data_IF_471346135799
#
_entry.id   IF_471346135799
#
_cell.length_a   1.000
_cell.length_b   1.000
_cell.length_c   1.000
_cell.angle_alpha   90.00
_cell.angle_beta   90.00
_cell.angle_gamma   90.00
#
_symmetry.space_group_name_H-M   'P 1'
#
loop_
_entity.id
_entity.type
_entity.pdbx_description
1 polymer ?
#
# COMPACT_ATOMS: atom_id res chain seq x y z
N UNK A 1 7.12 -4.37 2.04
CA UNK A 1 7.25 -3.38 2.00
C UNK A 1 6.71 -1.80 2.06
N UNK A 2 6.66 -0.99 2.88
CA UNK A 2 5.79 0.23 2.71
C UNK A 2 5.95 1.32 2.13
N UNK A 3 4.99 1.70 1.24
CA UNK A 3 5.18 3.49 0.86
C UNK A 3 4.28 3.81 1.27
N UNK A 4 4.66 5.64 1.14
CA UNK A 4 3.80 6.63 2.20
C UNK A 4 4.14 8.20 1.37
N UNK A 5 3.53 8.94 1.75
CA UNK A 5 4.23 10.53 1.26
C UNK A 5 2.85 10.71 1.78
N UNK A 6 3.08 12.10 2.42
CA UNK A 6 2.76 13.59 3.10
C UNK A 6 2.73 14.64 1.88
N UNK A 7 2.25 15.75 1.47
CA UNK A 7 2.18 16.66 1.12
C UNK A 7 0.77 17.61 1.86
N UNK A 8 1.45 19.18 1.79
CA UNK A 8 0.55 20.57 1.90
C UNK A 8 -0.63 20.38 0.86
N UNK A 9 -1.79 21.10 1.49
CA UNK A 9 -2.94 21.42 0.58
C UNK A 9 -3.14 22.85 0.86
N UNK A 10 -3.71 23.27 0.27
CA UNK A 10 -4.36 25.05 0.90
C UNK A 10 -5.85 24.52 1.15
N UNK A 11 -5.93 25.77 2.38
CA UNK A 11 -7.38 25.33 2.89
C UNK A 11 -8.66 25.42 1.70
N UNK A 12 -8.18 26.32 0.48
CA UNK A 12 -9.38 26.55 -0.45
C UNK A 12 -10.11 25.13 -1.50
N UNK A 13 -8.81 24.52 -0.98
CA UNK A 13 -9.14 22.63 -2.27
C UNK A 13 -9.58 21.53 -1.34
N UNK A 14 -8.99 21.83 0.09
CA UNK A 14 -10.04 20.75 1.32
C UNK A 14 -11.13 20.59 1.14
N UNK A 15 -12.49 20.76 0.28
CA UNK A 15 -13.31 20.66 0.45
C UNK A 15 -13.59 20.48 -1.14
N UNK A 16 -13.99 19.28 -1.84
CA UNK A 16 -14.26 19.32 -3.10
C UNK A 16 -15.47 19.55 -3.52
N UNK A 17 -15.38 20.86 -4.28
CA UNK A 17 -16.27 21.59 -4.97
C UNK A 17 -17.17 20.77 -6.12
N UNK A 18 -18.37 20.61 -6.36
CA UNK A 18 -19.23 20.57 -7.48
C UNK A 18 -18.96 20.96 -8.71
N UNK A 19 -19.23 20.43 -10.13
CA UNK A 19 -18.83 21.09 -11.26
C UNK A 19 -20.49 21.13 -11.98
N UNK A 20 -20.23 21.96 -13.39
CA UNK A 20 -22.03 22.08 -13.50
C UNK A 20 -21.95 21.36 -15.12
N UNK A 21 -23.68 20.45 -15.31
CA UNK A 21 -23.79 19.88 -16.45
C UNK A 21 -22.86 20.93 -17.42
N UNK A 22 -22.84 20.20 -18.80
CA UNK A 22 -22.00 20.96 -19.78
C UNK A 22 -20.06 21.40 -19.58
N UNK A 23 -19.76 20.81 -18.71
CA UNK A 23 -18.56 21.20 -18.47
C UNK A 23 -17.95 19.74 -18.85
N UNK A 24 -16.37 19.93 -19.34
CA UNK A 24 -15.76 18.87 -20.24
C UNK A 24 -15.46 18.05 -19.41
N UNK A 25 -15.43 16.68 -19.53
CA UNK A 25 -14.94 15.71 -18.74
C UNK A 25 -13.02 15.48 -19.50
N UNK A 26 -12.24 15.29 -18.92
CA UNK A 26 -11.15 15.64 -19.50
C UNK A 26 -10.15 13.77 -19.23
N UNK A 27 -9.65 13.43 -19.85
CA UNK A 27 -8.14 12.88 -19.41
C UNK A 27 -7.05 13.77 -19.71
N UNK A 28 -6.81 13.78 -18.91
CA UNK A 28 -5.15 14.25 -18.80
C UNK A 28 -3.63 13.64 -18.61
N UNK A 29 -2.69 13.29 -19.36
CA UNK A 29 -1.47 12.43 -19.63
C UNK A 29 -1.20 11.33 -20.52
N UNK A 30 -0.96 9.93 -20.07
CA UNK A 30 -0.50 9.14 -20.50
C UNK A 30 -1.74 8.38 -22.04
N UNK A 31 -1.45 7.05 -22.82
CA UNK A 31 -2.85 7.00 -23.82
C UNK A 31 -2.83 5.79 -22.81
N UNK A 32 -3.88 5.20 -22.87
CA UNK A 32 -3.89 3.32 -22.81
C UNK A 32 -2.85 2.65 -23.29
N UNK A 33 -3.06 1.44 -22.42
CA UNK A 33 -2.26 0.47 -22.98
C UNK A 33 -2.80 -0.57 -22.42
N UNK A 34 -2.64 -1.91 -23.23
CA UNK A 34 -2.80 -3.29 -22.44
C UNK A 34 -1.73 -3.86 -20.81
N UNK A 35 -2.32 -2.75 -19.99
CA UNK A 35 -1.45 -2.62 -18.67
C UNK A 35 -2.77 -3.01 -17.45
N UNK A 36 -2.91 -3.86 -16.54
CA UNK A 36 -3.33 -4.18 -15.63
C UNK A 36 -4.84 -3.87 -16.02
N UNK A 37 -4.99 -4.80 -17.06
CA UNK A 37 -6.79 -5.51 -17.63
C UNK A 37 -7.69 -5.93 -16.93
N UNK A 38 -6.70 -6.86 -15.01
CA UNK A 38 -7.84 -7.52 -14.88
C UNK A 38 -8.22 -6.38 -13.80
N UNK A 39 -8.06 -5.09 -13.60
CA UNK A 39 -8.65 -4.06 -12.66
C UNK A 39 -8.42 -4.54 -11.21
N UNK A 40 -8.89 -3.94 -10.44
CA UNK A 40 -8.79 -4.19 -9.15
C UNK A 40 -9.56 -5.53 -8.81
N UNK A 41 -9.97 -6.27 -9.36
CA UNK A 41 -10.43 -7.73 -9.09
C UNK A 41 -9.10 -8.09 -9.16
N UNK A 42 -8.36 -8.42 -9.55
CA UNK A 42 -6.74 -9.01 -10.08
C UNK A 42 -5.98 -8.90 -8.86
N UNK A 43 -5.89 -7.82 -8.28
CA UNK A 43 -5.60 -7.83 -7.30
C UNK A 43 -5.83 -8.34 -5.96
N UNK A 44 -7.28 -8.54 -5.56
CA UNK A 44 -7.96 -9.15 -4.71
C UNK A 44 -8.05 -10.73 -5.18
N UNK A 45 -7.48 -11.14 -6.41
CA UNK A 45 -7.48 -12.78 -6.42
C UNK A 45 -6.08 -13.45 -5.81
N UNK A 46 -6.29 -14.61 -5.28
CA UNK A 46 -5.05 -15.20 -4.82
C UNK A 46 -3.63 -15.60 -5.87
N UNK A 47 -2.51 -14.85 -5.59
CA UNK A 47 -1.56 -15.28 -6.60
C UNK A 47 -1.62 -16.89 -7.00
N UNK A 48 -1.16 -17.23 -8.27
CA UNK A 48 -1.58 -18.24 -9.14
C UNK A 48 -2.65 -18.90 -8.97
N UNK A 49 -3.93 -18.15 -8.83
CA UNK A 49 -5.30 -18.65 -9.60
C UNK A 49 -5.81 -17.37 -10.63
N UNK A 50 -5.10 -16.79 -11.52
CA UNK A 50 -5.10 -15.93 -12.17
C UNK A 50 -4.75 -16.67 -13.58
N UNK A 51 -5.03 -16.13 -14.66
CA UNK A 51 -4.15 -16.42 -16.26
C UNK A 51 -3.10 -15.66 -16.09
N UNK A 52 -2.13 -15.94 -16.80
CA UNK A 52 -0.51 -16.00 -17.07
C UNK A 52 -0.64 -14.78 -17.58
N UNK A 53 -1.50 -14.40 -18.88
CA UNK A 53 -1.35 -13.87 -19.93
C UNK A 53 -2.41 -12.12 -18.97
N UNK A 54 -2.99 -12.43 -17.88
CA UNK A 54 -3.24 -11.14 -16.98
C UNK A 54 -2.19 -10.81 -16.04
N UNK A 55 -1.86 -12.02 -15.46
CA UNK A 55 -0.62 -11.59 -14.89
C UNK A 55 0.96 -10.50 -15.32
N UNK A 56 0.73 -10.88 -17.00
CA UNK A 56 2.11 -10.19 -17.63
C UNK A 56 1.27 -8.69 -17.91
N UNK A 57 -0.11 -8.92 -18.10
CA UNK A 57 -0.36 -7.23 -17.94
C UNK A 57 -0.94 -6.67 -17.12
N UNK A 58 -0.65 -7.14 -16.11
CA UNK A 58 -0.85 -6.67 -14.29
C UNK A 58 0.51 -5.84 -14.37
N UNK A 59 1.53 -6.08 -15.17
CA UNK A 59 3.01 -5.11 -15.07
C UNK A 59 2.63 -3.47 -15.56
N UNK A 60 2.78 -2.78 -14.49
CA UNK A 60 3.21 -0.97 -14.20
C UNK A 60 4.09 -1.05 -14.88
N UNK A 61 3.53 0.03 -16.63
CA UNK A 61 4.76 0.88 -17.20
C UNK A 61 5.21 2.05 -15.76
N UNK A 62 6.76 2.38 -15.49
CA UNK A 62 6.88 3.76 -15.03
C UNK A 62 7.27 4.60 -16.52
N UNK A 63 6.46 5.81 -16.01
CA UNK A 63 6.72 7.10 -17.29
C UNK A 63 7.22 8.18 -16.22
N UNK A 64 8.14 8.46 -15.74
CA UNK A 64 8.16 9.96 -14.97
C UNK A 64 8.12 10.95 -15.61
N UNK A 65 8.46 10.92 -16.66
CA UNK A 65 8.52 12.57 -18.20
C UNK A 65 6.93 12.66 -17.73
N UNK A 66 6.16 11.52 -18.05
CA UNK A 66 4.41 11.96 -18.56
C UNK A 66 3.68 12.33 -17.23
N UNK A 67 4.10 11.53 -15.73
CA UNK A 67 4.00 12.17 -14.78
C UNK A 67 4.80 13.40 -14.20
N UNK A 68 5.91 13.93 -14.60
CA UNK A 68 6.19 15.11 -14.41
C UNK A 68 5.15 16.61 -15.37
N UNK A 69 4.83 15.95 -16.52
CA UNK A 69 4.13 16.73 -17.14
C UNK A 69 2.98 17.09 -16.84
N UNK A 70 2.16 16.07 -16.36
CA UNK A 70 0.91 16.38 -15.56
C UNK A 70 0.89 17.05 -14.35
N UNK A 71 1.54 16.84 -13.33
CA UNK A 71 2.10 17.36 -12.28
C UNK A 71 2.53 19.20 -12.83
N UNK A 72 3.19 19.49 -13.91
CA UNK A 72 3.67 21.15 -14.11
C UNK A 72 2.24 21.33 -14.56
N UNK A 73 1.17 20.76 -15.10
CA UNK A 73 0.37 21.51 -15.98
C UNK A 73 -0.60 21.49 -14.69
N UNK A 74 -0.39 20.62 -13.80
CA UNK A 74 -1.69 20.46 -12.26
C UNK A 74 -1.25 22.11 -11.40
N UNK A 75 0.07 21.87 -11.25
CA UNK A 75 0.95 23.34 -10.59
C UNK A 75 0.73 24.64 -11.39
N UNK A 76 1.02 24.08 -12.28
CA UNK A 76 0.18 25.44 -13.06
C UNK A 76 -1.12 26.19 -13.28
N UNK A 77 -2.06 25.26 -13.29
CA UNK A 77 -3.06 25.49 -13.08
C UNK A 77 -3.61 25.91 -11.84
N UNK A 78 -3.65 25.10 -10.85
CA UNK A 78 -3.62 26.22 -9.42
C UNK A 78 -2.83 27.16 -9.04
N UNK A 79 -1.75 27.02 -9.68
CA UNK A 79 -1.11 28.85 -9.09
C UNK A 79 -1.46 29.96 -10.05
N UNK A 80 -3.05 29.70 -10.98
CA UNK A 80 -3.23 30.97 -11.12
C UNK A 80 -4.76 31.25 -9.88
N UNK A 81 -5.39 30.94 -8.74
CA UNK A 81 -6.11 31.23 -8.39
C UNK A 81 -7.29 30.83 -8.60
N UNK A 82 -8.15 32.42 -8.54
CA UNK A 82 -9.58 32.10 -9.00
C UNK A 82 -9.48 31.95 -10.50
N UNK A 83 -8.65 32.05 -11.31
CA UNK A 83 -8.88 31.83 -12.64
C UNK A 83 -8.15 30.10 -12.76
N UNK A 84 -7.75 29.21 -12.06
CA UNK A 84 -7.90 27.90 -12.19
C UNK A 84 -8.65 27.37 -13.49
N UNK A 85 -8.17 26.71 -14.35
CA UNK A 85 -9.47 26.23 -15.30
C UNK A 85 -9.86 25.09 -14.64
N UNK A 86 -9.07 24.24 -13.47
CA UNK A 86 -9.64 22.74 -13.02
C UNK A 86 -10.68 23.45 -12.42
N UNK A 87 -11.75 23.00 -12.62
CA UNK A 87 -12.81 22.80 -11.32
C UNK A 87 -13.02 21.57 -10.97
N UNK A 88 -12.91 20.66 -11.01
CA UNK A 88 -12.57 18.76 -9.98
C UNK A 88 -11.60 18.30 -11.05
N UNK A 89 -10.67 17.26 -10.51
CA UNK A 89 -9.70 16.55 -10.37
C UNK A 89 -9.61 15.49 -9.34
N UNK A 90 -9.24 14.07 -10.04
CA UNK A 90 -9.21 12.55 -9.51
C UNK A 90 -8.31 11.91 -10.33
N UNK A 91 -7.90 11.31 -9.37
CA UNK A 91 -6.51 10.35 -10.42
C UNK A 91 -6.91 9.25 -11.00
N UNK A 92 -6.28 8.12 -11.75
CA UNK A 92 -6.43 7.11 -12.53
C UNK A 92 -5.92 5.92 -11.63
N UNK A 93 -6.42 5.65 -11.18
CA UNK A 93 -5.62 3.45 -9.86
C UNK A 93 -6.87 2.72 -10.59
N UNK A 94 -6.85 1.42 -9.71
CA UNK A 94 -7.37 0.88 -9.48
C UNK A 94 -8.67 1.02 -10.51
N UNK A 95 -9.22 -0.11 -11.53
CA UNK A 95 -9.67 -0.45 -12.55
C UNK A 95 -9.85 1.07 -13.29
N UNK A 96 -8.86 1.65 -13.79
CA UNK A 96 -8.55 3.04 -14.61
C UNK A 96 -10.13 3.49 -14.79
N UNK A 97 -9.84 4.08 -16.11
CA UNK A 97 -11.05 4.71 -16.34
C UNK A 97 -12.46 4.52 -15.87
N UNK A 98 -12.52 2.94 -15.69
CA UNK A 98 -13.75 2.67 -15.07
C UNK A 98 -14.58 2.82 -13.93
N UNK A 99 -13.51 3.17 -13.09
CA UNK A 99 -13.72 3.19 -11.70
C UNK A 99 -13.74 5.21 -11.36
N UNK A 100 -12.49 5.70 -12.44
CA UNK A 100 -11.59 7.46 -12.09
C UNK A 100 -12.92 8.01 -12.80
N UNK A 101 -13.74 8.11 -13.70
CA UNK A 101 -14.26 8.88 -14.39
C UNK A 101 -16.21 8.66 -13.86
N UNK A 102 -16.82 7.21 -13.40
CA UNK A 102 -17.90 7.69 -12.61
C UNK A 102 -17.24 8.31 -11.36
N UNK A 103 -16.40 8.10 -10.39
CA UNK A 103 -16.25 8.76 -9.29
C UNK A 103 -16.14 9.81 -9.10
N UNK A 104 -15.44 10.56 -10.28
CA UNK A 104 -15.43 12.26 -10.51
C UNK A 104 -16.56 12.72 -10.59
N UNK A 105 -17.82 12.30 -11.59
CA UNK A 105 -18.84 12.95 -11.72
C UNK A 105 -19.81 12.69 -10.95
N UNK A 106 -19.91 11.29 -9.76
CA UNK A 106 -20.30 11.21 -8.98
C UNK A 106 -20.21 11.92 -7.80
N UNK A 107 -18.98 12.37 -7.25
CA UNK A 107 -18.24 13.24 -6.47
C UNK A 107 -18.96 14.64 -6.70
N UNK A 108 -18.71 14.85 -8.00
CA UNK A 108 -18.99 16.69 -8.73
C UNK A 108 -20.53 16.65 -8.51
N UNK A 109 -21.47 15.17 -8.00
CA UNK A 109 -23.05 15.86 -7.95
C UNK A 109 -23.58 15.71 -8.98
N UNK A 110 -22.68 15.28 -10.32
CA UNK A 110 -23.63 15.47 -11.58
C UNK A 110 -23.53 13.94 -11.87
N UNK A 111 -23.85 13.68 -13.58
CA UNK A 111 -23.61 12.53 -14.51
C UNK A 111 -23.09 12.77 -15.36
N UNK A 112 -22.25 11.46 -16.35
CA UNK A 112 -21.57 11.85 -17.74
C UNK A 112 -21.49 11.25 -18.54
N UNK A 113 -22.07 11.46 -20.21
CA UNK A 113 -22.09 11.28 -20.77
C UNK A 113 -20.55 11.16 -21.68
N UNK A 114 -19.91 9.70 -22.46
CA UNK A 114 -18.49 9.81 -22.88
C UNK A 114 -18.45 9.15 -24.11
N UNK A 115 -17.40 9.37 -25.03
CA UNK A 115 -16.89 8.81 -25.93
C UNK A 115 -16.03 7.98 -25.50
N UNK A 116 -16.34 6.81 -26.03
CA UNK A 116 -14.44 5.87 -25.63
C UNK A 116 -13.63 5.98 -26.54
N UNK A 117 -13.64 5.98 -27.90
CA UNK A 117 -13.03 6.48 -29.05
C UNK A 117 -11.68 7.71 -28.68
N UNK A 118 -12.47 8.92 -27.67
CA UNK A 118 -11.93 10.03 -27.51
C UNK A 118 -10.70 9.91 -26.71
N UNK A 119 -10.82 8.49 -25.97
CA UNK A 119 -9.73 8.17 -25.22
C UNK A 119 -8.40 7.99 -25.84
N UNK A 120 -7.34 8.57 -25.42
CA UNK A 120 -6.09 8.36 -25.96
C UNK A 120 -6.10 6.73 -25.85
N UNK A 121 -5.34 6.56 -26.97
CA UNK A 121 -4.76 5.33 -27.02
C UNK A 121 -3.65 5.01 -27.77
N UNK A 122 -2.67 4.09 -27.08
CA UNK A 122 -1.32 3.51 -27.76
C UNK A 122 -1.54 2.01 -28.81
N UNK A 123 -2.37 1.00 -28.21
CA UNK A 123 -2.87 -0.02 -28.90
C UNK A 123 -3.98 -0.26 -29.56
N UNK A 124 -4.04 0.13 -30.62
CA UNK A 124 -4.71 0.39 -31.91
C UNK A 124 -6.10 -1.29 -31.89
N UNK A 125 -5.60 -1.94 -31.23
CA UNK A 125 -6.58 -3.54 -31.47
C UNK A 125 -7.34 -3.31 -30.03
N UNK A 126 -6.78 -2.58 -29.26
CA UNK A 126 -7.57 -2.64 -27.89
C UNK A 126 -9.24 -2.58 -27.79
N UNK A 127 -9.88 -3.68 -27.29
CA UNK A 127 -11.18 -4.09 -27.12
C UNK A 127 -11.74 -2.34 -26.09
N UNK A 128 -13.33 -2.27 -26.08
CA UNK A 128 -13.96 -1.18 -25.43
C UNK A 128 -13.99 -1.33 -23.54
N UNK A 129 -13.89 -2.64 -23.45
CA UNK A 129 -12.98 -3.30 -22.72
C UNK A 129 -12.10 -2.88 -21.70
N UNK A 130 -11.00 -3.33 -22.64
CA UNK A 130 -9.27 -2.63 -22.56
C UNK A 130 -9.41 -1.30 -22.31
N UNK A 131 -9.86 -0.41 -23.50
CA UNK A 131 -9.69 0.80 -23.01
C UNK A 131 -10.52 1.23 -22.02
N UNK A 132 -11.57 0.82 -21.67
CA UNK A 132 -12.48 1.38 -20.12
C UNK A 132 -11.68 1.18 -19.17
N UNK A 133 -10.64 -0.15 -18.82
CA UNK A 133 -10.85 -1.09 -17.47
C UNK A 133 -9.05 -1.00 -17.44
N UNK A 134 -8.01 -0.29 -18.47
CA UNK A 134 -6.69 -0.33 -18.31
C UNK A 134 -6.56 0.49 -17.15
N UNK A 135 -5.14 0.32 -16.75
CA UNK A 135 -4.88 1.13 -15.18
C UNK A 135 -3.23 1.55 -15.73
N UNK A 136 -3.28 1.77 -17.04
CA UNK A 136 -2.25 2.64 -17.65
C UNK A 136 -1.83 4.09 -16.92
N UNK A 137 -0.87 3.98 -16.27
CA UNK A 137 -0.23 4.94 -14.99
C UNK A 137 0.02 6.23 -15.71
N UNK A 138 -0.20 7.43 -14.90
CA UNK A 138 0.52 8.77 -14.94
C UNK A 138 -0.72 9.70 -16.30
N UNK A 139 -2.08 8.77 -15.19
CA UNK A 139 -3.65 9.89 -15.74
C UNK A 139 -4.31 10.75 -14.61
N UNK A 140 -4.95 11.44 -14.90
CA UNK A 140 -5.84 11.93 -13.92
C UNK A 140 -7.30 12.23 -15.19
N UNK A 141 -8.36 11.96 -14.41
CA UNK A 141 -9.39 12.93 -15.37
C UNK A 141 -10.14 14.25 -14.15
N UNK A 142 -10.37 14.95 -15.56
CA UNK A 142 -10.28 16.43 -14.90
C UNK A 142 -12.08 16.46 -15.53
N UNK A 143 -12.56 18.07 -14.45
CA UNK A 143 -13.68 18.47 -15.04
C UNK A 143 -13.38 19.80 -15.50
N UNK A 144 -13.16 20.39 -16.43
CA UNK A 144 -12.99 22.05 -17.04
C UNK A 144 -14.27 22.29 -17.59
N UNK A 145 -14.67 23.79 -16.55
CA UNK A 145 -15.79 24.34 -17.52
C UNK A 145 -15.49 24.85 -18.62
N UNK A 146 -16.87 24.74 -19.93
CA UNK A 146 -16.27 24.91 -20.84
C UNK A 146 -15.81 26.46 -21.79
N UNK A 147 -16.42 27.34 -20.90
CA UNK A 147 -15.16 28.50 -20.93
C UNK A 147 -14.07 28.56 -20.95
N UNK A 148 -13.38 27.89 -20.13
CA UNK A 148 -12.06 27.66 -19.58
C UNK A 148 -11.06 26.63 -20.56
N UNK A 149 -11.68 25.68 -21.04
CA UNK A 149 -11.10 24.62 -22.00
C UNK A 149 -9.83 25.17 -22.87
N UNK A 150 -10.00 26.30 -23.51
CA UNK A 150 -8.93 26.55 -24.64
C UNK A 150 -7.96 27.17 -23.51
N UNK A 151 -8.01 28.23 -22.50
CA UNK A 151 -7.11 28.29 -21.13
C UNK A 151 -6.19 27.15 -21.12
N UNK A 152 -7.17 26.08 -20.46
CA UNK A 152 -6.47 24.53 -20.14
C UNK A 152 -5.67 23.98 -21.15
N UNK A 153 -6.03 23.83 -22.22
CA UNK A 153 -5.64 23.78 -23.53
C UNK A 153 -4.07 24.03 -23.69
N UNK A 154 -4.19 25.63 -23.59
CA UNK A 154 -2.67 26.46 -23.57
C UNK A 154 -1.47 25.90 -22.50
N UNK A 155 -1.92 26.37 -21.33
CA UNK A 155 -1.03 25.14 -20.43
C UNK A 155 -0.28 23.77 -20.45
N UNK A 156 -1.29 23.19 -21.27
CA UNK A 156 -0.98 21.61 -21.65
C UNK A 156 0.18 21.86 -22.77
N UNK A 157 -0.33 22.16 -23.99
CA UNK A 157 0.78 22.43 -24.64
C UNK A 157 2.07 23.57 -24.18
N UNK A 158 1.85 23.91 -24.02
CA UNK A 158 3.22 24.24 -23.27
C UNK A 158 4.11 23.33 -22.53
N UNK A 159 3.44 23.04 -21.38
CA UNK A 159 3.50 21.69 -20.93
C UNK A 159 4.00 20.52 -21.94
N UNK A 160 4.20 20.86 -22.74
CA UNK A 160 4.27 18.95 -23.69
C UNK A 160 2.94 18.00 -23.12
N UNK A 161 1.92 18.33 -22.25
CA UNK A 161 1.22 17.18 -21.80
C UNK A 161 -0.19 16.70 -22.48
N UNK A 162 -0.33 15.57 -22.97
CA UNK A 162 -1.05 15.38 -23.82
C UNK A 162 -2.28 15.27 -22.95
N UNK A 163 -3.68 15.53 -23.51
CA UNK A 163 -5.05 15.82 -22.65
C UNK A 163 -5.94 15.05 -23.67
N UNK A 164 -6.98 14.87 -23.35
CA UNK A 164 -8.50 14.50 -24.39
C UNK A 164 -9.75 14.79 -23.57
N UNK A 165 -10.62 15.67 -24.69
CA UNK A 165 -11.84 15.44 -24.01
C UNK A 165 -12.67 14.58 -24.26
N UNK A 166 -13.33 13.39 -22.87
CA UNK A 166 -13.89 12.28 -23.47
C UNK A 166 -14.99 12.59 -23.39
N UNK A 167 -15.74 13.34 -23.03
CA UNK A 167 -17.50 14.00 -22.04
C UNK A 167 -17.42 14.95 -22.00
N UNK A 168 -18.56 14.68 -21.45
CA UNK A 168 -19.51 16.26 -20.52
C UNK A 168 -20.40 15.43 -20.10
N UNK A 169 -20.39 16.67 -18.86
CA UNK A 169 -20.84 16.16 -17.58
C UNK A 169 -22.52 16.75 -17.95
N UNK A 170 -23.51 15.64 -17.27
CA UNK A 170 -25.05 16.42 -17.93
C UNK A 170 -25.39 16.34 -16.28
N UNK A 171 -26.71 16.44 -16.30
CA UNK A 171 -27.69 16.65 -15.14
C UNK A 171 -27.92 15.63 -14.47
N UNK A 172 -28.71 14.62 -15.43
CA UNK A 172 -29.16 13.70 -15.10
C UNK A 172 -27.83 12.47 -14.46
N UNK A 173 -27.87 11.93 -13.05
CA UNK A 173 -27.01 10.96 -12.55
C UNK A 173 -26.97 10.11 -13.48
N UNK A 174 -26.65 9.78 -14.42
CA UNK A 174 -26.43 8.90 -15.32
C UNK A 174 -24.96 8.67 -15.91
N UNK A 175 -24.55 7.48 -15.99
CA UNK A 175 -23.27 6.93 -16.74
C UNK A 175 -23.49 6.45 -17.78
N UNK A 176 -22.96 7.34 -19.18
CA UNK A 176 -23.09 6.98 -20.29
C UNK A 176 -22.41 6.74 -21.22
N UNK A 177 -21.48 5.49 -21.65
CA UNK A 177 -20.44 5.63 -22.52
C UNK A 177 -21.03 5.08 -23.68
N UNK A 178 -20.48 5.84 -24.79
CA UNK A 178 -20.82 5.57 -26.20
C UNK A 178 -19.50 4.88 -26.97
N UNK A 179 -19.85 4.19 -27.93
CA UNK A 179 -18.86 3.73 -28.56
C UNK A 179 -19.25 4.08 -30.23
N UNK A 180 -18.90 5.33 -30.91
CA UNK A 180 -19.86 5.59 -32.11
C UNK A 180 -19.31 4.82 -33.38
N UNK A 181 -18.36 4.50 -33.54
CA UNK A 181 -18.03 3.71 -34.75
C UNK A 181 -18.33 2.27 -34.65
N UNK A 182 -19.24 1.74 -33.80
CA UNK A 182 -19.54 0.78 -33.78
C UNK A 182 -21.27 0.96 -33.21
N UNK A 183 -22.04 2.10 -33.17
CA UNK A 183 -23.08 2.47 -33.15
C UNK A 183 -23.46 2.11 -31.84
N UNK A 184 -22.55 1.87 -30.63
CA UNK A 184 -23.58 0.51 -29.41
C UNK A 184 -23.02 1.52 -28.36
N UNK A 185 -23.84 1.28 -26.92
CA UNK A 185 -23.56 1.96 -25.91
C UNK A 185 -23.31 1.01 -24.88
N UNK A 186 -21.84 0.62 -24.56
CA UNK A 186 -21.55 -0.11 -23.64
C UNK A 186 -21.86 -0.12 -22.05
N UNK A 187 -22.32 0.98 -21.66
CA UNK A 187 -22.69 1.39 -20.37
C UNK A 187 -23.77 2.73 -20.98
N UNK A 188 -25.06 2.12 -19.98
CA UNK A 188 -25.96 2.70 -19.96
C UNK A 188 -26.75 2.84 -18.68
N UNK A 189 -26.47 3.29 -17.02
CA UNK A 189 -26.86 2.91 -16.24
C UNK A 189 -27.08 4.13 -14.93
N UNK A 190 -27.59 4.06 -13.95
CA UNK A 190 -27.80 5.15 -13.03
C UNK A 190 -26.45 5.09 -11.91
N UNK A 191 -25.61 6.09 -12.17
CA UNK A 191 -24.87 6.15 -11.23
C UNK A 191 -24.80 5.49 -9.29
N UNK A 192 -25.70 5.33 -8.96
CA UNK A 192 -26.53 4.60 -7.88
C UNK A 192 -26.30 3.23 -7.98
N UNK A 193 -26.45 2.55 -9.15
CA UNK A 193 -26.33 0.95 -9.35
C UNK A 193 -25.14 1.00 -9.14
N UNK A 194 -23.98 1.87 -9.40
CA UNK A 194 -22.33 1.36 -9.46
C UNK A 194 -21.70 1.76 -7.96
N UNK A 195 -22.20 3.48 -7.90
CA UNK A 195 -21.69 3.63 -6.58
C UNK A 195 -22.59 3.54 -5.39
N UNK A 196 -23.51 3.45 -5.26
CA UNK A 196 -24.83 3.25 -4.21
C UNK A 196 -24.35 2.01 -3.34
N UNK A 197 -25.01 2.39 -2.13
CA UNK A 197 -24.94 1.82 -0.65
C UNK A 197 -24.59 0.01 -1.03
N UNK A 198 -23.87 -1.45 -1.18
CA UNK A 198 -24.41 -2.41 -1.53
C UNK A 198 -25.27 -3.20 -0.55
N UNK A 199 -26.19 -4.26 -0.74
CA UNK A 199 -26.72 -4.74 0.48
C UNK A 199 -26.08 -5.19 1.16
N UNK A 200 -26.67 -5.11 2.36
CA UNK A 200 -25.49 -5.61 4.10
C UNK A 200 -25.33 -7.08 3.64
N UNK A 201 -24.48 -7.39 3.76
CA UNK A 201 -23.50 -8.99 3.15
C UNK A 201 -23.49 -9.89 4.64
N UNK A 202 -23.80 -10.72 5.21
CA UNK A 202 -23.44 -11.40 6.31
C UNK A 202 -22.45 -12.62 5.73
N UNK A 203 -21.59 -12.12 6.30
CA UNK A 203 -20.30 -13.34 6.59
C UNK A 203 -20.51 -14.56 8.02
N UNK A 204 -20.77 -15.45 7.70
CA UNK A 204 -20.46 -16.60 8.70
C UNK A 204 -18.46 -16.91 8.66
N UNK A 205 -18.10 -16.23 10.03
CA UNK A 205 -16.78 -16.90 10.47
C UNK A 205 -17.17 -17.95 11.63
N UNK A 206 -15.88 -18.91 11.75
CA UNK A 206 -15.47 -19.72 12.62
C UNK A 206 -14.27 -19.35 13.13
N UNK A 207 -14.48 -19.27 14.58
CA UNK A 207 -12.90 -19.26 15.37
C UNK A 207 -12.39 -20.36 15.35
N UNK A 208 -10.67 -20.82 15.18
CA UNK A 208 -10.11 -21.83 15.16
C UNK A 208 -9.31 -22.06 16.44
N UNK A 209 -9.61 -22.97 17.29
CA UNK A 209 -8.67 -22.80 18.44
C UNK A 209 -7.03 -23.28 18.19
N UNK A 210 -6.03 -22.68 18.23
CA UNK A 210 -5.17 -23.00 17.94
C UNK A 210 -4.33 -23.81 18.94
N UNK A 211 -4.02 -25.09 18.89
CA UNK A 211 -2.71 -25.34 20.04
C UNK A 211 -1.33 -24.91 20.41
N UNK A 212 -1.42 -23.99 20.91
CA UNK A 212 -0.55 -23.47 21.27
C UNK A 212 0.79 -24.90 22.69
N UNK A 213 1.51 -24.80 22.04
CA UNK A 213 2.74 -25.48 22.59
C UNK A 213 3.00 -24.41 23.49
N UNK A 214 3.64 -24.50 24.88
CA UNK A 214 4.50 -23.65 25.94
C UNK A 214 6.08 -23.84 25.03
N UNK A 215 6.42 -22.93 25.35
CA UNK A 215 8.14 -22.80 25.08
C UNK A 215 8.82 -23.55 26.45
N UNK A 216 9.23 -24.24 25.61
CA UNK A 216 9.98 -25.47 26.17
C UNK A 216 11.52 -25.12 25.80
N UNK A 217 12.61 -24.28 26.62
CA UNK A 217 13.46 -23.96 26.83
C UNK A 217 14.93 -25.12 26.60
N UNK A 218 14.31 -26.05 27.27
CA UNK A 218 14.69 -27.24 27.40
C UNK A 218 15.11 -28.25 26.36
N UNK A 219 13.86 -27.99 25.75
CA UNK A 219 13.60 -28.93 24.27
C UNK A 219 15.01 -27.98 23.13
N UNK A 220 15.19 -26.59 23.03
CA UNK A 220 16.15 -26.36 22.53
C UNK A 220 17.95 -26.63 22.56
N UNK A 221 17.78 -27.42 23.96
CA UNK A 221 19.10 -28.35 24.35
C UNK A 221 19.35 -29.55 23.69
N UNK A 222 18.52 -29.99 23.48
CA UNK A 222 18.42 -31.71 23.01
C UNK A 222 18.52 -32.35 21.89
N UNK A 223 18.07 -30.99 21.25
CA UNK A 223 18.58 -31.08 19.16
C UNK A 223 19.61 -31.11 19.00
N UNK A 224 21.08 -31.82 18.86
CA UNK A 224 22.21 -31.99 18.54
C UNK A 224 21.70 -32.62 17.17
N UNK A 225 20.78 -32.68 16.66
CA UNK A 225 20.49 -34.02 15.42
C UNK A 225 19.62 -33.14 14.35
N UNK A 226 19.30 -31.88 14.55
CA UNK A 226 19.03 -30.79 13.84
C UNK A 226 20.18 -30.11 13.11
N UNK A 227 21.08 -30.11 11.93
CA UNK A 227 21.96 -29.51 11.48
C UNK A 227 20.94 -28.75 10.82
N UNK A 228 21.03 -27.19 11.36
CA UNK A 228 20.52 -26.36 10.59
C UNK A 228 21.50 -26.04 9.60
N UNK A 229 21.72 -25.78 7.94
CA UNK A 229 22.16 -25.44 7.38
C UNK A 229 23.15 -24.25 8.10
N UNK A 230 24.04 -24.39 7.94
CA UNK A 230 25.43 -23.24 8.65
C UNK A 230 25.44 -22.15 7.55
N UNK A 231 24.85 -21.14 7.48
CA UNK A 231 25.07 -20.44 6.97
C UNK A 231 26.70 -19.45 6.98
N UNK A 232 27.32 -19.72 7.57
CA UNK A 232 28.64 -19.18 8.60
C UNK A 232 29.81 -20.17 7.58
N UNK A 233 29.49 -21.41 7.20
CA UNK A 233 30.40 -21.99 6.41
C UNK A 233 31.32 -21.54 5.14
N UNK A 234 30.22 -20.49 4.68
CA UNK A 234 31.05 -20.00 3.23
C UNK A 234 31.66 -18.59 3.64
N UNK A 235 32.11 -17.82 4.87
CA UNK A 235 32.45 -16.76 4.95
C UNK A 235 33.88 -16.86 5.93
N UNK A 236 34.36 -17.79 6.18
CA UNK A 236 35.67 -18.06 6.89
C UNK A 236 36.60 -18.69 5.91
N UNK A 237 37.46 -17.97 6.09
CA UNK A 237 38.77 -18.43 5.22
C UNK A 237 39.50 -19.43 5.85
N UNK A 238 40.43 -20.46 4.96
CA UNK A 238 40.67 -21.73 5.27
C UNK A 238 41.40 -22.18 6.31
N UNK A 239 41.93 -21.09 6.90
CA UNK A 239 42.88 -20.78 7.67
C UNK A 239 42.51 -20.51 9.87
N UNK A 240 41.61 -20.50 9.98
CA UNK A 240 40.17 -20.51 10.86
C UNK A 240 39.95 -21.85 11.00
N UNK A 241 39.89 -22.93 10.66
CA UNK A 241 39.27 -23.80 10.75
C UNK A 241 40.33 -25.05 10.90
N UNK A 242 41.84 -24.91 10.46
CA UNK A 242 43.03 -25.29 10.87
C UNK A 242 43.25 -25.20 12.40
N UNK A 243 42.96 -23.61 12.74
CA UNK A 243 43.76 -23.72 14.50
C UNK A 243 42.81 -24.01 15.49
N UNK A 244 41.44 -24.24 14.96
CA UNK A 244 40.35 -25.04 15.69
C UNK A 244 40.61 -26.68 15.94
N UNK A 245 41.19 -27.30 14.79
CA UNK A 245 41.17 -28.66 15.02
C UNK A 245 42.13 -29.27 15.73
N UNK A 246 43.33 -28.34 16.52
CA UNK A 246 44.54 -28.76 17.02
C UNK A 246 44.01 -28.64 18.92
N UNK A 247 43.07 -29.06 19.64
CA UNK A 247 42.89 -29.02 20.78
C UNK A 247 42.33 -30.45 21.09
N UNK A 248 43.95 -30.91 22.31
CA UNK A 248 43.70 -32.15 22.66
C UNK A 248 42.91 -33.26 23.01
N UNK A 249 42.52 -33.77 22.92
CA UNK A 249 41.34 -34.88 23.43
C UNK A 249 41.11 -35.33 25.05
N UNK A 250 42.53 -35.03 25.62
CA UNK A 250 42.38 -35.73 26.70
C UNK A 250 42.08 -34.60 28.02
N UNK A 251 41.12 -33.69 27.57
CA UNK A 251 40.53 -32.39 28.51
C UNK A 251 39.23 -33.28 29.12
N UNK A 252 39.13 -33.61 30.10
CA UNK A 252 38.05 -34.15 30.61
C UNK A 252 36.64 -33.47 30.60
N UNK A 253 35.88 -34.18 29.82
CA UNK A 253 34.34 -33.62 29.18
C UNK A 253 33.69 -32.97 30.98
N UNK A 254 33.92 -31.29 30.96
CA UNK A 254 33.45 -30.74 32.06
C UNK A 254 32.03 -31.16 32.05
N UNK A 255 31.07 -31.54 33.35
CA UNK A 255 30.00 -31.70 33.50
C UNK A 255 29.34 -30.34 33.51
N UNK A 256 29.07 -29.93 32.05
CA UNK A 256 28.13 -28.75 31.54
C UNK A 256 27.44 -28.17 32.85
N UNK A 257 27.05 -27.35 33.74
CA UNK A 257 26.03 -27.23 34.61
C UNK A 257 24.67 -27.26 34.22
N UNK A 258 23.42 -27.07 34.90
CA UNK A 258 22.23 -27.06 34.54
C UNK A 258 21.88 -25.72 33.89
N UNK A 259 22.57 -24.69 34.47
CA UNK A 259 22.54 -23.60 34.41
C UNK A 259 23.22 -22.87 33.21
N UNK A 260 24.66 -23.61 32.88
CA UNK A 260 25.23 -23.54 31.64
C UNK A 260 25.14 -23.43 30.90
N UNK A 261 23.53 -24.95 30.71
CA UNK A 261 22.93 -25.38 29.43
C UNK A 261 21.71 -24.35 28.82
N UNK A 262 21.34 -24.28 30.26
CA UNK A 262 20.02 -22.97 30.04
C UNK A 262 20.47 -21.80 29.21
N UNK A 263 21.69 -21.16 29.69
CA UNK A 263 22.51 -19.73 29.26
C UNK A 263 22.78 -20.23 27.86
N UNK A 264 23.32 -21.14 27.60
CA UNK A 264 23.46 -21.32 26.37
C UNK A 264 22.38 -21.91 25.25
N UNK A 265 21.30 -22.32 25.56
CA UNK A 265 20.16 -22.09 25.35
C UNK A 265 19.60 -20.71 25.10
N UNK A 266 19.66 -20.48 25.55
CA UNK A 266 18.79 -18.63 25.89
C UNK A 266 19.60 -17.88 24.88
N UNK A 267 20.68 -17.87 24.75
CA UNK A 267 21.78 -17.39 23.61
C UNK A 267 21.79 -17.91 21.90
N UNK A 268 21.46 -19.24 22.31
CA UNK A 268 21.16 -19.91 20.89
C UNK A 268 19.67 -19.37 20.42
N UNK A 269 19.31 -19.27 21.33
CA UNK A 269 17.45 -18.44 20.74
C UNK A 269 17.88 -17.46 20.80
N UNK A 270 18.11 -16.39 21.23
CA UNK A 270 18.47 -15.29 20.99
C UNK A 270 18.76 -14.78 19.34
N UNK A 271 20.58 -15.34 19.08
CA UNK A 271 20.82 -15.27 18.07
C UNK A 271 19.64 -16.23 16.81
N UNK A 272 19.38 -16.92 16.89
CA UNK A 272 18.03 -17.42 15.70
C UNK A 272 17.07 -15.96 15.96
N UNK A 273 16.51 -15.70 16.76
CA UNK A 273 15.58 -14.32 16.67
C UNK A 273 16.30 -13.23 15.82
N UNK A 274 17.70 -13.11 16.37
CA UNK A 274 18.24 -12.00 15.58
C UNK A 274 18.41 -11.99 14.43
N UNK A 275 18.71 -13.73 13.64
CA UNK A 275 19.01 -13.78 12.38
C UNK A 275 17.66 -14.17 11.71
N UNK A 276 16.68 -14.02 12.52
CA UNK A 276 15.32 -14.41 11.91
C UNK A 276 15.24 -13.56 10.57
N UNK A 277 14.77 -13.19 9.18
CA UNK A 277 14.29 -12.65 8.53
C UNK A 277 13.41 -11.30 8.73
N UNK A 278 12.84 -11.90 9.68
CA UNK A 278 11.60 -10.54 9.81
C UNK A 278 12.27 -9.67 11.24
N UNK A 279 13.39 -9.99 11.77
CA UNK A 279 13.92 -9.25 12.83
C UNK A 279 15.45 -8.92 12.19
N UNK A 280 16.02 -9.71 11.36
CA UNK A 280 17.69 -9.36 11.41
C UNK A 280 17.99 -8.10 10.47
N UNK A 281 18.87 -7.28 10.71
CA UNK A 281 19.39 -6.32 10.18
C UNK A 281 18.61 -5.98 8.55
N UNK A 282 18.13 -4.39 8.63
CA UNK A 282 17.77 -4.35 7.27
C UNK A 282 18.36 -3.26 6.63
N UNK A 283 19.52 -2.79 7.22
CA UNK A 283 20.22 -1.76 6.96
C UNK A 283 20.77 -1.69 4.98
N UNK A 284 20.73 -2.90 4.53
CA UNK A 284 21.41 -2.78 2.93
C UNK A 284 19.79 -1.87 2.05
N UNK A 285 18.85 -2.62 2.61
CA UNK A 285 16.87 -2.08 2.32
C UNK A 285 17.32 -0.62 1.87
N UNK A 286 18.17 -0.12 3.33
CA UNK A 286 17.99 1.46 3.40
C UNK A 286 19.03 2.23 2.64
N UNK A 287 19.61 1.71 2.25
CA UNK A 287 21.01 1.62 1.81
C UNK A 287 21.07 2.08 0.27
N UNK A 288 20.37 1.14 -0.55
CA UNK A 288 20.14 1.03 -1.81
C UNK A 288 19.43 1.34 -2.84
N UNK A 289 17.95 2.33 -1.55
CA UNK A 289 16.70 2.89 -2.41
C UNK A 289 17.57 4.29 -1.49
N UNK A 290 16.39 5.14 -2.18
CA UNK A 290 16.46 6.98 -2.19
C UNK A 290 15.88 6.61 -0.08
N UNK A 291 17.21 7.28 0.24
CA UNK A 291 17.58 7.50 1.34
C UNK A 291 16.35 8.51 2.48
N UNK A 292 16.54 10.19 1.05
CA UNK A 292 15.43 11.22 1.87
C UNK A 292 15.56 11.98 0.58
N UNK A 293 14.41 12.52 -0.01
CA UNK A 293 13.80 13.35 -0.99
C UNK A 293 13.01 14.57 -0.66
N UNK A 294 13.10 15.90 -1.41
CA UNK A 294 12.84 17.08 -0.96
C UNK A 294 13.33 18.26 -0.25
N UNK A 295 14.00 17.22 0.87
CA UNK A 295 15.28 18.25 1.46
C UNK A 295 14.77 18.51 2.59
N UNK A 296 13.34 18.78 3.17
CA UNK A 296 12.32 18.68 4.06
C UNK A 296 12.58 17.86 5.29
N UNK A 297 13.78 17.14 5.27
CA UNK A 297 13.86 15.71 6.53
C UNK A 297 14.76 16.45 7.74
N UNK A 298 13.59 16.91 8.42
CA UNK A 298 14.13 17.48 10.18
C UNK A 298 14.84 16.15 11.04
N UNK A 299 14.52 14.77 10.73
CA UNK A 299 14.74 13.71 11.03
C UNK A 299 15.12 12.37 9.81
N UNK A 300 16.38 12.32 9.66
CA UNK A 300 16.46 11.01 8.72
C UNK A 300 16.95 9.80 9.83
N UNK A 301 16.21 8.63 9.26
CA UNK A 301 16.47 7.39 9.31
C UNK A 301 17.66 7.09 9.71
N UNK A 302 18.71 7.53 9.53
CA UNK A 302 20.05 7.18 9.84
C UNK A 302 20.45 8.27 10.79
N UNK A 303 21.12 7.80 12.20
CA UNK A 303 21.56 8.29 13.47
C UNK A 303 22.79 8.32 14.14
N UNK A 304 23.32 9.48 14.58
CA UNK A 304 24.59 9.42 14.53
C UNK A 304 25.97 9.53 14.07
N UNK A 305 26.94 9.83 14.61
CA UNK A 305 28.60 9.65 13.80
C UNK A 305 28.34 8.44 12.79
N UNK A 306 28.07 7.17 13.37
CA UNK A 306 27.86 5.68 12.91
C UNK A 306 26.99 5.40 11.79
N UNK A 307 25.66 6.51 11.89
CA UNK A 307 25.01 6.82 10.54
C UNK A 307 24.29 5.45 10.94
N UNK A 308 23.73 4.95 12.11
CA UNK A 308 23.13 3.36 12.59
C UNK A 308 21.25 3.50 11.71
N UNK A 309 20.61 3.17 10.95
CA UNK A 309 19.47 3.20 10.83
C UNK A 309 18.73 2.44 12.36
N UNK A 310 18.62 3.20 12.71
CA UNK A 310 17.17 2.95 14.44
C UNK A 310 16.25 4.67 15.05
N UNK A 311 16.14 5.65 13.73
CA UNK A 311 15.11 5.96 13.70
C UNK A 311 13.35 5.13 13.37
N UNK A 312 12.83 5.41 14.73
CA UNK A 312 11.55 4.71 14.21
C UNK A 312 10.57 5.86 13.78
N UNK A 313 11.02 6.76 13.80
CA UNK A 313 10.02 8.01 13.59
C UNK A 313 10.62 9.19 12.52
N UNK A 314 9.90 9.54 11.10
CA UNK A 314 10.32 10.38 10.32
C UNK A 314 9.88 11.76 11.28
N UNK A 315 10.61 12.54 10.65
CA UNK A 315 10.00 14.36 11.13
C UNK A 315 10.30 15.05 9.81
N UNK A 316 9.21 15.52 9.35
CA UNK A 316 9.77 16.21 8.22
C UNK A 316 8.84 18.17 8.25
N UNK A 317 9.74 19.36 7.92
CA UNK A 317 9.34 20.34 8.23
C UNK A 317 8.27 20.45 7.09
N UNK A 318 7.13 21.64 7.22
CA UNK A 318 6.02 21.98 6.12
C UNK A 318 6.77 22.71 5.04
N UNK A 319 7.67 23.64 5.44
CA UNK A 319 8.36 24.94 4.43
C UNK A 319 9.76 24.53 4.57
N UNK A 320 10.67 25.40 3.73
CA UNK A 320 11.68 25.79 4.38
C UNK A 320 11.98 27.07 5.08
N UNK A 321 11.36 27.61 5.23
CA UNK A 321 10.84 29.10 6.07
C UNK A 321 9.92 28.79 7.71
N UNK A 322 9.11 27.78 7.94
CA UNK A 322 8.56 27.44 8.78
C UNK A 322 9.28 26.74 10.12
N UNK A 323 9.27 26.64 11.38
CA UNK A 323 9.21 25.77 12.14
C UNK A 323 8.09 24.54 12.63
N UNK A 324 7.34 24.74 11.81
CA UNK A 324 6.41 23.63 12.11
C UNK A 324 6.36 22.26 10.96
N UNK A 325 5.77 21.06 11.28
CA UNK A 325 6.08 20.31 10.51
C UNK A 325 5.10 18.93 10.92
N UNK A 326 5.10 17.96 10.04
CA UNK A 326 4.98 17.00 10.55
C UNK A 326 5.73 15.44 11.39
N UNK A 327 5.23 14.69 12.07
CA UNK A 327 5.58 13.35 12.67
C UNK A 327 5.14 12.18 11.63
N UNK A 328 5.96 11.39 11.38
CA UNK A 328 5.31 10.18 11.17
C UNK A 328 6.45 8.72 11.66
N UNK A 329 5.11 7.38 11.88
CA UNK A 329 5.98 6.23 12.64
C UNK A 329 5.03 5.33 11.90
N UNK A 330 5.28 3.84 12.16
CA UNK A 330 4.61 2.70 11.31
C UNK A 330 5.00 1.96 12.52
N UNK A 331 3.81 1.14 12.60
CA UNK A 331 3.47 -0.18 13.60
C UNK A 331 3.28 -1.45 12.76
N UNK A 332 4.10 -2.32 13.85
CA UNK A 332 3.35 -3.92 13.05
C UNK A 332 4.09 -4.86 14.14
N UNK A 333 3.20 -5.98 13.95
CA UNK A 333 3.19 -6.78 14.99
C UNK A 333 2.72 -8.30 14.19
N UNK A 334 2.43 -8.64 13.11
CA UNK A 334 2.35 -9.86 12.19
C UNK A 334 2.47 -10.98 12.86
N UNK A 335 4.07 -11.34 13.36
CA UNK A 335 4.12 -12.81 14.38
C UNK A 335 2.97 -13.17 15.42
N UNK A 336 2.76 -12.18 15.76
CA UNK A 336 1.80 -12.22 17.18
C UNK A 336 0.49 -12.76 16.55
N UNK A 337 0.02 -12.24 15.72
CA UNK A 337 -1.72 -12.65 14.99
C UNK A 337 -1.59 -14.04 14.49
N UNK A 338 -0.40 -15.14 14.49
CA UNK A 338 0.04 -16.28 14.50
C UNK A 338 -0.92 -17.02 16.35
N UNK A 339 -1.08 -15.93 16.69
CA UNK A 339 -1.44 -16.61 18.18
C UNK A 339 -2.24 -16.17 18.70
N UNK A 340 -2.53 -14.67 18.53
CA UNK A 340 -3.74 -13.78 19.02
C UNK A 340 -3.72 -12.61 18.07
N UNK A 341 -4.65 -12.51 16.97
CA UNK A 341 -4.73 -11.60 16.09
C UNK A 341 -5.32 -10.28 16.23
N UNK A 342 -6.14 -10.17 17.66
CA UNK A 342 -6.64 -9.10 18.44
C UNK A 342 -5.79 -8.23 19.32
N UNK A 343 -4.86 -8.81 19.81
CA UNK A 343 -3.26 -8.70 20.53
C UNK A 343 -2.12 -8.34 19.76
N UNK A 344 -2.34 -8.79 18.55
CA UNK A 344 -1.14 -8.44 17.51
C UNK A 344 -1.85 -6.90 16.82
N UNK A 345 -3.03 -6.67 16.35
CA UNK A 345 -3.79 -5.49 16.16
C UNK A 345 -3.51 -4.15 17.27
N UNK A 346 -3.62 -4.31 18.54
CA UNK A 346 -3.28 -3.44 19.35
C UNK A 346 -1.71 -3.28 19.54
N UNK A 347 -1.20 -4.21 19.75
CA UNK A 347 0.50 -3.61 19.53
C UNK A 347 1.09 -3.27 18.20
N UNK A 348 0.49 -3.67 17.24
CA UNK A 348 0.64 -2.28 15.70
C UNK A 348 0.02 -0.71 16.03
N UNK A 349 -0.81 -1.21 16.74
CA UNK A 349 -1.15 0.38 16.73
C UNK A 349 -0.17 1.11 18.11
N UNK A 350 -0.25 0.61 19.20
CA UNK A 350 0.85 0.96 19.76
C UNK A 350 2.30 1.00 19.79
N UNK A 351 2.84 0.38 19.13
CA UNK A 351 4.14 0.38 18.25
C UNK A 351 4.20 1.85 17.21
N UNK A 352 3.25 2.04 16.53
CA UNK A 352 3.29 3.43 15.61
C UNK A 352 3.18 4.20 16.86
N UNK A 353 2.24 4.72 17.74
CA UNK A 353 2.36 5.43 18.66
C UNK A 353 3.47 5.87 19.70
N UNK A 354 3.88 4.74 20.37
CA UNK A 354 5.26 4.60 20.50
C UNK A 354 6.56 5.26 20.10
N UNK A 355 6.57 4.91 18.46
CA UNK A 355 7.68 5.22 17.58
C UNK A 355 7.05 6.98 17.65
N UNK A 356 6.28 7.02 17.38
CA UNK A 356 5.67 8.60 17.25
C UNK A 356 5.95 9.87 18.56
N UNK A 357 6.05 8.62 19.60
CA UNK A 357 5.89 9.84 20.62
C UNK A 357 7.84 10.01 20.57
N UNK A 358 8.50 9.49 19.71
CA UNK A 358 9.98 10.17 19.67
C UNK A 358 9.71 11.78 19.31
N UNK A 359 8.89 12.01 18.56
CA UNK A 359 8.91 13.40 18.16
C UNK A 359 7.83 14.06 19.19
N UNK A 360 8.02 15.86 19.13
CA UNK A 360 7.40 16.63 19.54
C UNK A 360 5.55 17.03 19.06
N UNK A 361 4.96 15.46 19.33
CA UNK A 361 3.50 15.90 18.61
C UNK A 361 2.37 16.50 19.30
N UNK A 362 2.51 17.27 20.84
CA UNK A 362 1.50 17.70 21.54
C UNK A 362 1.07 16.67 22.14
N UNK A 363 -0.55 16.60 21.77
CA UNK A 363 -1.60 15.96 22.58
C UNK A 363 -2.02 14.80 21.49
N UNK A 364 -2.01 13.88 22.24
CA UNK A 364 -2.81 11.61 21.32
C UNK A 364 -3.40 12.26 20.21
N UNK A 365 -4.85 13.17 20.77
CA UNK A 365 -5.86 13.21 20.45
C UNK A 365 -5.77 13.88 18.97
N UNK A 366 -5.10 14.97 18.62
CA UNK A 366 -4.29 14.95 17.08
C UNK A 366 -3.88 14.09 16.51
N UNK A 367 -3.46 12.97 16.51
CA UNK A 367 -2.95 12.01 16.03
C UNK A 367 -3.56 10.72 14.87
N UNK A 368 -3.58 11.08 13.87
CA UNK A 368 -4.56 10.36 13.01
C UNK A 368 -3.79 9.09 12.67
N UNK A 369 -4.26 8.04 12.12
CA UNK A 369 -3.76 6.78 12.07
C UNK A 369 -4.53 6.52 10.71
N UNK A 370 -3.94 5.52 9.43
CA UNK A 370 -4.10 4.51 8.57
C UNK A 370 -3.90 3.63 8.74
N UNK A 371 -4.65 2.44 8.67
CA UNK A 371 -4.42 1.62 8.73
C UNK A 371 -4.31 0.34 7.44
N UNK A 372 -3.58 -0.05 7.49
CA UNK A 372 -3.87 -1.43 6.31
C UNK A 372 -3.82 -2.78 6.63
N UNK A 373 -4.75 -3.78 6.27
CA UNK A 373 -5.50 -5.05 6.93
C UNK A 373 -4.90 -5.78 5.58
N UNK A 374 -4.77 -6.63 5.92
CA UNK A 374 -4.15 -7.59 4.99
C UNK A 374 -4.62 -8.79 5.25
N UNK A 375 -5.17 -10.06 5.08
CA UNK A 375 -5.80 -11.27 5.22
C UNK A 375 -5.78 -12.17 4.08
N UNK A 376 -6.71 -13.21 4.56
CA UNK A 376 -7.40 -14.47 3.79
C UNK A 376 -8.80 -14.77 4.12
N UNK A 377 -9.62 -13.96 4.66
CA UNK A 377 -10.94 -14.52 5.24
C UNK A 377 -11.43 -15.47 4.70
N UNK A 378 -11.41 -15.95 3.45
CA UNK A 378 -11.86 -17.08 2.77
C UNK A 378 -11.59 -18.25 3.15
N UNK A 379 -10.50 -18.26 4.29
CA UNK A 379 -9.60 -19.60 4.79
C UNK A 379 -10.47 -19.66 6.12
N UNK A 380 -10.25 -21.06 6.72
CA UNK A 380 -10.56 -21.56 8.04
C UNK A 380 -10.14 -20.52 8.97
N UNK A 381 -10.62 -20.00 10.04
CA UNK A 381 -10.34 -18.91 11.33
C UNK A 381 -9.77 -17.48 10.98
N UNK A 382 -9.39 -17.31 9.70
CA UNK A 382 -8.78 -15.98 9.30
C UNK A 382 -9.84 -15.02 9.43
N UNK A 383 -11.09 -15.52 8.66
CA UNK A 383 -12.48 -14.39 9.05
C UNK A 383 -12.56 -13.64 10.43
N UNK A 384 -12.66 -14.33 11.37
CA UNK A 384 -13.08 -14.51 12.45
C UNK A 384 -11.85 -13.13 13.15
N UNK A 385 -10.71 -14.14 13.05
CA UNK A 385 -9.15 -13.30 13.71
C UNK A 385 -9.43 -11.71 12.81
N UNK A 386 -9.48 -11.20 11.65
CA UNK A 386 -9.65 -10.28 11.08
C UNK A 386 -10.68 -9.45 11.59
N UNK A 387 -12.07 -10.16 12.10
CA UNK A 387 -13.02 -9.64 12.47
C UNK A 387 -12.56 -9.10 14.14
N UNK A 388 -11.48 -9.91 14.84
CA UNK A 388 -11.44 -9.91 16.36
C UNK A 388 -10.17 -8.93 16.22
N UNK A 389 -9.57 -8.57 15.64
CA UNK A 389 -8.60 -7.19 15.07
C UNK A 389 -9.02 -5.80 14.50
N UNK A 390 -9.92 -6.16 13.97
CA UNK A 390 -10.61 -4.55 13.29
C UNK A 390 -11.19 -4.36 14.83
N UNK A 391 -12.03 -5.13 15.16
CA UNK A 391 -12.44 -5.03 16.86
C UNK A 391 -11.94 -4.55 17.77
N UNK A 392 -10.43 -5.13 18.19
CA UNK A 392 -9.66 -4.50 19.37
C UNK A 392 -9.54 -3.10 19.07
N UNK A 393 -8.85 -3.00 17.48
CA UNK A 393 -8.71 -1.58 17.33
C UNK A 393 -9.48 -0.28 17.06
N UNK A 394 -10.84 -0.67 16.77
CA UNK A 394 -11.65 -0.01 16.27
C UNK A 394 -12.66 0.50 17.08
N UNK A 395 -12.69 -0.46 18.13
CA UNK A 395 -14.07 -0.51 18.79
C UNK A 395 -13.57 0.21 20.55
N UNK A 396 -11.87 -0.84 20.57
CA UNK A 396 -11.54 -0.31 21.91
C UNK A 396 -10.32 0.27 22.25
N UNK A 397 -9.62 0.44 21.36
CA UNK A 397 -8.29 1.27 21.45
C UNK A 397 -8.29 2.57 20.84
N UNK A 398 -8.79 2.47 19.88
CA UNK A 398 -8.83 3.99 18.93
C UNK A 398 -9.83 4.70 20.05
N UNK A 399 -11.24 4.40 20.51
CA UNK A 399 -11.84 4.49 21.25
C UNK A 399 -11.11 5.29 22.80
N UNK A 400 -10.62 3.98 23.02
CA UNK A 400 -10.46 4.86 24.82
C UNK A 400 -9.22 5.64 24.77
N UNK A 401 -7.94 6.11 23.73
CA UNK A 401 -6.91 6.52 23.41
C UNK A 401 -7.24 7.92 22.72
N UNK A 402 -8.87 8.21 22.53
CA UNK A 402 -9.73 9.38 21.86
C UNK A 402 -8.64 9.64 20.66
N UNK A 403 -8.47 8.15 19.43
CA UNK A 403 -7.37 8.55 17.90
C UNK A 403 -8.48 8.39 17.46
N UNK A 404 -8.41 7.98 16.00
CA UNK A 404 -9.16 7.94 15.03
C UNK A 404 -8.27 7.33 14.09
N UNK A 405 -8.91 6.03 12.70
CA UNK A 405 -9.05 5.91 11.71
C UNK A 405 -9.39 6.17 10.62
N UNK A 406 -9.43 7.92 10.51
CA UNK A 406 -9.98 8.16 8.65
C UNK A 406 -9.92 7.46 7.53
N UNK A 407 -8.78 6.61 7.37
CA UNK A 407 -8.51 6.06 6.37
C UNK A 407 -7.64 4.94 6.42
N UNK A 408 -7.93 3.89 5.65
CA UNK A 408 -7.19 3.00 5.30
C UNK A 408 -7.73 1.66 3.98
N UNK A 409 -6.52 0.90 3.96
CA UNK A 409 -6.54 -0.32 2.98
C UNK A 409 -7.07 -1.37 3.39
N UNK A 410 -7.61 -2.47 2.12
CA UNK A 410 -7.68 -4.13 2.77
C UNK A 410 -6.75 -4.87 1.44
N UNK A 411 -6.05 -6.12 2.00
CA UNK A 411 -6.03 -6.94 0.64
C UNK A 411 -6.81 -8.28 1.40
N UNK A 412 -7.41 -8.74 0.67
CA UNK A 412 -8.29 -10.00 1.64
C UNK A 412 -7.86 -11.32 0.46
N UNK A 413 -6.37 -11.56 0.01
CA UNK A 413 -5.95 -13.04 -0.41
C UNK A 413 -5.28 -12.94 -0.82
N UNK A 414 -4.39 -12.71 0.68
CA UNK A 414 -2.93 -13.26 1.18
C UNK A 414 -2.89 -14.45 1.19
N UNK A 415 -2.54 -15.15 -0.08
CA UNK A 415 -2.22 -16.65 -0.18
C UNK A 415 -1.86 -16.68 -1.33
N UNK A 416 -0.75 -17.38 -1.58
CA UNK A 416 0.13 -17.74 -2.92
C UNK A 416 -0.25 -19.71 -3.30
N UNK A 417 -0.84 -19.80 -4.35
CA UNK A 417 -1.17 -21.70 -4.72
C UNK A 417 0.34 -21.53 -5.99
N UNK A 418 0.66 -22.96 -6.04
CA UNK A 418 1.30 -23.19 -7.14
C UNK A 418 1.68 -25.11 -6.77
N UNK A 419 1.97 -25.28 -7.97
CA UNK A 419 2.00 -26.63 -8.23
C UNK A 419 3.68 -26.91 -8.22
N UNK A 420 4.08 -27.89 -7.65
CA UNK A 420 5.45 -28.74 -7.41
C UNK A 420 5.16 -29.89 -7.90
N UNK A 421 5.77 -30.10 -9.14
CA UNK A 421 4.80 -31.36 -10.44
C UNK A 421 3.50 -31.47 -10.20
N UNK A 422 3.14 -32.88 -9.65
CA UNK A 422 1.58 -33.03 -9.64
C UNK A 422 1.45 -32.65 -7.93
N UNK A 423 1.95 -31.57 -7.08
CA UNK A 423 1.26 -31.61 -5.96
C UNK A 423 1.00 -30.19 -5.81
N UNK A 424 -0.16 -29.61 -5.21
CA UNK A 424 -0.99 -27.93 -5.34
C UNK A 424 -0.31 -27.20 -4.01
N UNK A 425 0.59 -26.83 -3.82
CA UNK A 425 0.83 -26.08 -2.60
C UNK A 425 0.61 -24.93 -2.61
N UNK A 426 0.63 -24.64 -0.95
CA UNK A 426 -0.21 -23.40 -0.41
C UNK A 426 0.60 -22.72 0.45
N UNK A 427 0.95 -21.15 0.63
CA UNK A 427 1.12 -20.79 1.93
C UNK A 427 0.45 -19.04 1.85
N UNK A 428 0.29 -18.73 3.25
CA UNK A 428 -0.82 -18.01 3.31
C UNK A 428 -0.28 -16.80 4.06
N UNK A 429 0.04 -16.00 4.47
CA UNK A 429 0.67 -15.03 5.35
C UNK A 429 -0.66 -15.17 6.52
N UNK A 430 -0.11 -14.66 7.54
CA UNK A 430 -0.57 -14.17 9.00
C UNK A 430 -1.72 -12.91 8.63
N UNK A 431 -2.67 -12.72 9.46
CA UNK A 431 -3.00 -11.66 9.49
C UNK A 431 -2.53 -10.40 9.94
N UNK A 432 -2.24 -9.49 9.15
CA UNK A 432 -1.28 -8.31 9.11
C UNK A 432 -2.02 -6.82 9.26
N UNK A 433 -1.76 -6.33 10.55
CA UNK A 433 -2.00 -4.80 10.35
C UNK A 433 -0.96 -3.79 10.59
N UNK A 434 -0.65 -3.15 9.66
CA UNK A 434 0.30 -1.96 9.44
C UNK A 434 -0.84 -0.62 9.60
N UNK A 435 0.20 0.10 10.82
CA UNK A 435 -0.73 1.22 11.11
C UNK A 435 0.44 2.33 10.71
N UNK A 436 0.19 3.17 10.38
CA UNK A 436 1.41 4.52 9.67
C UNK A 436 0.10 5.72 11.21
N UNK A 437 0.56 6.26 11.74
CA UNK A 437 0.46 7.62 12.77
C UNK A 437 0.96 8.32 11.91
#
# INVERSE_FOLDING_TARGET
MLAGGLGNIRAGHVQKTGFAPGDKLVVLGGPAMLIGLGGGAASSVATGHGHEDLDFASVQRDNPEMERRCQEVIDRCWALGDDNPIAFIHDVGAGGLSNALPELVNDGGVGGRFDLRAVPNAEPGMSPLEIWCNESQERYVLAIPAARLDSFATICARERCPFAVVGEATAEKQLVLEDPPFETTPIDMPLEVLLGKPPRMHRRAQSLRRALAPLDLGALSADESASAPSLVDDALEPDVASVLAETDPSRETARVSKEQRQRDALREAVHRVLAHPTVADKTFLISIGDRTVGGLICRDQMVGPWQVPVADCAVTAAAFDVYSGEAMAIGERTPVAVNDAAASARLAGGEALTNLAAAQVGEIGRVNLSANWMAAPALAGDGADLFAAVEAVGMQLCPALGITIPVGKDSMSMSTVWKDGDEQKRVTAPISLLVSA
#
